data_IF_261333725175
#
_entry.id   IF_261333725175
#
_cell.length_a   1.000
_cell.length_b   1.000
_cell.length_c   1.000
_cell.angle_alpha   90.00
_cell.angle_beta   90.00
_cell.angle_gamma   90.00
#
_symmetry.space_group_name_H-M   'P 1'
#
loop_
_entity.id
_entity.type
_entity.pdbx_description
1 polymer ?
#
# COMPACT_ATOMS: atom_id res chain seq x y z
N UNK A 1 -38.96 37.89 -35.91
CA UNK A 1 -38.39 36.15 -35.09
C UNK A 1 -38.67 36.61 -34.00
N UNK A 2 -40.45 36.14 -33.50
CA UNK A 2 -41.05 35.86 -32.52
C UNK A 2 -40.39 36.06 -30.82
N UNK A 3 -40.43 36.33 -30.04
CA UNK A 3 -40.07 36.93 -28.73
C UNK A 3 -40.41 35.20 -27.96
N UNK A 4 -42.09 34.73 -28.41
CA UNK A 4 -41.83 33.20 -28.08
C UNK A 4 -41.14 31.97 -28.68
N UNK A 5 -40.61 32.10 -30.27
CA UNK A 5 -39.84 31.37 -30.49
C UNK A 5 -38.37 31.31 -29.67
N UNK A 6 -37.81 32.52 -29.38
CA UNK A 6 -36.52 33.01 -28.25
C UNK A 6 -36.78 31.68 -26.87
N UNK A 7 -37.98 32.31 -26.27
CA UNK A 7 -38.20 31.22 -25.49
C UNK A 7 -38.64 30.21 -25.22
N UNK A 8 -38.72 29.79 -25.97
CA UNK A 8 -38.99 28.16 -26.61
C UNK A 8 -37.67 27.55 -26.80
N UNK A 9 -37.01 27.97 -27.49
CA UNK A 9 -35.48 27.89 -27.62
C UNK A 9 -34.73 28.08 -26.29
N UNK A 10 -34.65 28.70 -26.05
CA UNK A 10 -33.84 28.85 -24.26
C UNK A 10 -34.71 27.95 -23.46
N UNK A 11 -36.04 27.45 -23.29
CA UNK A 11 -36.09 26.81 -22.20
C UNK A 11 -35.46 25.34 -22.70
N UNK A 12 -35.28 25.15 -24.59
CA UNK A 12 -35.33 23.48 -24.75
C UNK A 12 -33.53 23.31 -24.63
N UNK A 13 -32.67 24.80 -24.78
CA UNK A 13 -31.65 24.71 -24.78
C UNK A 13 -31.18 24.37 -23.25
N UNK A 14 -31.80 25.42 -22.41
CA UNK A 14 -31.57 24.97 -20.89
C UNK A 14 -31.80 23.72 -20.34
N UNK A 15 -32.93 22.80 -20.69
CA UNK A 15 -33.42 21.84 -20.91
C UNK A 15 -31.87 20.65 -21.05
N UNK A 16 -31.44 20.95 -22.31
CA UNK A 16 -30.52 20.03 -22.61
C UNK A 16 -28.91 20.59 -22.05
N UNK A 17 -28.59 21.42 -21.64
CA UNK A 17 -27.58 22.06 -20.74
C UNK A 17 -27.57 21.22 -19.48
N UNK A 18 -28.68 21.44 -18.73
CA UNK A 18 -28.98 20.45 -17.37
C UNK A 18 -28.93 18.87 -17.42
N UNK A 19 -29.35 18.48 -18.66
CA UNK A 19 -29.33 16.63 -19.19
C UNK A 19 -27.70 16.60 -19.06
N UNK A 20 -26.71 17.38 -20.27
CA UNK A 20 -25.40 17.50 -20.07
C UNK A 20 -24.67 17.99 -18.86
N UNK A 21 -25.16 17.87 -17.97
CA UNK A 21 -24.51 18.55 -16.66
C UNK A 21 -24.63 17.54 -15.93
N UNK A 22 -25.74 17.03 -15.97
CA UNK A 22 -26.49 15.56 -15.03
C UNK A 22 -25.63 14.15 -15.80
N UNK A 23 -24.87 14.10 -16.98
CA UNK A 23 -24.30 13.26 -17.25
C UNK A 23 -23.23 13.28 -17.53
N UNK A 24 -22.90 14.90 -17.57
CA UNK A 24 -21.41 14.86 -17.25
C UNK A 24 -20.56 14.81 -15.77
N UNK A 25 -21.62 14.89 -14.74
CA UNK A 25 -21.25 14.59 -13.24
C UNK A 25 -21.34 12.64 -13.17
N UNK A 26 -22.74 12.49 -13.26
CA UNK A 26 -22.56 10.77 -13.73
C UNK A 26 -21.06 10.89 -14.01
N UNK A 27 -20.61 10.35 -15.18
CA UNK A 27 -19.49 10.22 -15.74
C UNK A 27 -18.35 10.53 -15.35
N UNK A 28 -18.10 11.60 -14.32
CA UNK A 28 -17.07 12.20 -13.36
C UNK A 28 -17.50 11.24 -12.26
N UNK A 29 -18.24 11.07 -11.48
CA UNK A 29 -18.44 9.94 -10.44
C UNK A 29 -18.08 8.66 -11.06
N UNK A 30 -18.43 8.15 -11.90
CA UNK A 30 -18.02 6.97 -12.82
C UNK A 30 -16.26 6.66 -12.95
N UNK A 31 -16.34 7.85 -13.53
CA UNK A 31 -14.44 7.91 -13.10
C UNK A 31 -13.81 7.46 -12.15
N UNK A 32 -14.21 8.42 -11.09
CA UNK A 32 -13.84 8.40 -9.65
C UNK A 32 -13.51 7.42 -9.36
N UNK A 33 -15.31 6.59 -9.34
CA UNK A 33 -15.50 5.25 -8.79
C UNK A 33 -14.00 4.36 -9.44
N UNK A 34 -14.11 4.27 -10.50
CA UNK A 34 -13.29 3.62 -11.37
C UNK A 34 -11.96 3.97 -10.87
N UNK A 35 -10.99 4.51 -10.83
CA UNK A 35 -9.70 4.97 -10.50
C UNK A 35 -9.83 4.31 -8.74
N UNK A 36 -10.61 4.74 -8.25
CA UNK A 36 -10.71 4.61 -6.77
C UNK A 36 -10.76 2.86 -7.01
N UNK A 37 -11.57 2.20 -7.19
CA UNK A 37 -10.70 0.66 -7.26
C UNK A 37 -9.87 0.11 -8.20
N UNK A 38 -9.36 1.14 -8.99
CA UNK A 38 -7.77 0.76 -9.80
C UNK A 38 -6.60 0.70 -8.64
N UNK A 39 -7.04 1.84 -7.90
CA UNK A 39 -6.02 2.61 -7.07
C UNK A 39 -6.08 1.51 -6.00
N UNK A 40 -6.99 0.93 -5.33
CA UNK A 40 -6.96 0.08 -4.29
C UNK A 40 -6.81 -1.22 -5.10
N UNK A 41 -6.74 -1.79 -6.12
CA UNK A 41 -6.45 -2.80 -6.75
C UNK A 41 -4.70 -2.93 -6.87
N UNK A 42 -3.97 -2.02 -7.04
CA UNK A 42 -2.60 -2.11 -7.09
C UNK A 42 -2.13 -1.74 -5.78
N UNK A 43 -3.01 -1.30 -4.66
CA UNK A 43 -2.37 -1.35 -3.37
C UNK A 43 -2.71 -2.26 -2.82
N UNK A 44 -3.62 -3.58 -3.22
CA UNK A 44 -3.68 -5.46 -2.72
C UNK A 44 -2.39 -5.91 -3.79
N UNK A 45 -2.31 -5.27 -4.49
CA UNK A 45 -1.35 -6.61 -5.39
C UNK A 45 0.28 -6.20 -4.50
N UNK A 46 0.37 -5.27 -4.61
CA UNK A 46 1.15 -4.80 -3.70
C UNK A 46 1.80 -5.31 -2.52
N UNK A 47 0.97 -5.51 -1.77
CA UNK A 47 0.30 -5.88 -0.19
C UNK A 47 0.92 -7.47 -0.40
N UNK A 48 -0.22 -8.37 -1.65
CA UNK A 48 0.28 -9.36 -1.53
C UNK A 48 1.07 -10.01 -2.18
N UNK A 49 2.11 -9.47 -2.65
CA UNK A 49 3.63 -10.04 -3.17
C UNK A 49 4.99 -9.46 -2.24
N UNK A 50 4.23 -8.63 -1.32
CA UNK A 50 5.25 -8.78 -0.21
C UNK A 50 4.85 -9.69 1.06
N UNK A 51 3.50 -9.94 0.88
CA UNK A 51 3.52 -11.10 1.71
C UNK A 51 4.02 -12.52 1.26
N UNK A 52 4.14 -12.23 -0.12
CA UNK A 52 4.27 -13.81 -0.85
C UNK A 52 5.87 -14.00 -1.11
N UNK A 53 6.76 -12.75 -0.98
CA UNK A 53 8.09 -12.48 -0.51
C UNK A 53 8.66 -12.98 0.76
N UNK A 54 7.86 -12.82 1.58
CA UNK A 54 7.84 -12.92 3.30
C UNK A 54 7.83 -13.95 3.41
N UNK A 55 6.78 -14.74 3.08
CA UNK A 55 6.76 -16.52 3.16
C UNK A 55 7.56 -17.27 2.33
N UNK A 56 7.99 -16.73 1.24
CA UNK A 56 9.35 -17.26 0.11
C UNK A 56 10.56 -17.31 1.10
N UNK A 57 10.79 -16.08 1.79
CA UNK A 57 12.11 -16.17 2.78
C UNK A 57 12.22 -16.54 3.62
N UNK A 58 10.79 -16.85 4.61
CA UNK A 58 10.78 -17.53 5.70
C UNK A 58 11.09 -19.36 5.52
N UNK A 59 10.55 -19.53 4.27
CA UNK A 59 10.63 -21.25 3.86
C UNK A 59 12.17 -21.46 3.21
N UNK A 60 12.84 -20.70 2.95
CA UNK A 60 13.90 -20.11 2.37
C UNK A 60 15.27 -20.49 3.57
N UNK A 61 14.97 -19.02 4.91
CA UNK A 61 15.64 -19.62 5.65
C UNK A 61 15.71 -21.03 6.31
N UNK A 62 14.23 -21.36 6.93
CA UNK A 62 13.76 -22.70 6.90
C UNK A 62 15.15 -23.69 6.36
N UNK A 63 14.86 -23.91 5.34
CA UNK A 63 15.24 -25.17 4.42
C UNK A 63 17.11 -24.73 4.47
N UNK A 64 17.46 -23.58 4.67
CA UNK A 64 18.94 -22.99 5.18
C UNK A 64 19.53 -23.48 6.47
N UNK A 65 18.48 -23.60 7.29
CA UNK A 65 18.91 -23.87 8.84
C UNK A 65 18.75 -25.65 8.98
N UNK A 66 18.61 -25.96 7.87
CA UNK A 66 18.27 -27.80 8.07
C UNK A 66 19.52 -28.15 7.26
N UNK A 67 20.08 -27.15 5.93
CA UNK A 67 21.11 -27.78 5.37
C UNK A 67 22.16 -27.47 5.67
N UNK A 68 22.22 -26.34 6.88
CA UNK A 68 23.48 -25.46 6.73
C UNK A 68 24.90 -26.76 7.82
N UNK A 69 24.93 -27.66 7.63
CA UNK A 69 26.04 -28.76 7.99
C UNK A 69 27.42 -28.05 8.31
N UNK A 70 28.14 -27.02 7.68
CA UNK A 70 28.99 -26.38 7.61
C UNK A 70 29.26 -25.37 8.60
N UNK A 71 28.38 -24.96 9.59
CA UNK A 71 28.45 -23.68 10.35
C UNK A 71 27.90 -22.55 9.56
N UNK A 72 28.50 -21.97 8.39
CA UNK A 72 28.39 -20.98 7.74
C UNK A 72 27.84 -19.76 7.77
N UNK A 73 26.95 -20.27 8.29
CA UNK A 73 26.04 -18.84 9.41
C UNK A 73 25.46 -19.15 11.00
N UNK A 74 25.69 -18.62 11.99
CA UNK A 74 25.05 -19.40 12.96
C UNK A 74 23.67 -19.45 12.97
N UNK A 75 23.32 -20.50 13.20
CA UNK A 75 21.62 -20.85 13.56
C UNK A 75 20.90 -20.18 14.24
N UNK A 76 21.38 -19.44 15.39
CA UNK A 76 20.18 -18.24 15.82
C UNK A 76 20.20 -16.84 14.71
N UNK A 77 21.19 -16.41 13.81
CA UNK A 77 21.12 -15.45 13.14
C UNK A 77 20.15 -15.91 11.62
N UNK A 78 20.11 -17.19 11.86
CA UNK A 78 18.86 -18.17 10.63
C UNK A 78 17.34 -17.46 11.54
N UNK A 79 17.34 -18.33 12.61
CA UNK A 79 16.03 -17.95 13.48
C UNK A 79 16.04 -16.80 13.97
N UNK A 80 16.37 -15.59 14.37
CA UNK A 80 16.08 -14.26 14.43
C UNK A 80 15.81 -13.58 12.64
N UNK A 81 16.01 -14.40 11.42
CA UNK A 81 15.84 -14.05 10.59
C UNK A 81 14.17 -14.34 10.36
N UNK A 82 13.90 -15.25 10.58
CA UNK A 82 12.44 -16.15 9.98
C UNK A 82 11.93 -15.89 10.58
N UNK A 83 12.24 -15.13 12.64
CA UNK A 83 11.16 -15.00 13.84
C UNK A 83 10.67 -13.16 12.55
N UNK A 84 11.08 -12.48 12.24
CA UNK A 84 11.23 -11.18 11.58
C UNK A 84 10.48 -11.34 10.33
N UNK A 85 10.75 -12.21 9.67
CA UNK A 85 10.10 -12.44 8.18
C UNK A 85 8.40 -12.92 8.55
N UNK A 86 8.38 -13.91 9.70
CA UNK A 86 7.02 -14.47 9.98
C UNK A 86 6.24 -13.12 10.74
N UNK A 87 6.69 -12.33 11.69
CA UNK A 87 6.01 -11.35 12.39
C UNK A 87 5.56 -9.70 11.41
N UNK A 88 7.21 -9.63 10.44
CA UNK A 88 6.31 -9.06 8.57
C UNK A 88 5.04 -9.61 8.01
N UNK A 89 4.99 -10.65 7.81
CA UNK A 89 4.29 -11.79 7.08
C UNK A 89 2.96 -11.23 7.44
N UNK A 90 2.76 -11.37 8.97
CA UNK A 90 1.31 -11.41 9.96
C UNK A 90 0.96 -10.24 9.72
N UNK A 91 1.82 -8.92 9.97
CA UNK A 91 1.27 -7.73 9.70
C UNK A 91 0.74 -7.59 8.40
N UNK A 92 1.25 -8.06 7.61
CA UNK A 92 1.19 -7.91 5.98
C UNK A 92 -0.16 -8.41 5.77
N UNK A 93 -0.66 -9.74 6.30
CA UNK A 93 -1.71 -10.27 6.37
C UNK A 93 -3.03 -9.43 6.93
N UNK A 94 -2.47 -8.68 8.15
CA UNK A 94 -3.63 -8.01 8.42
C UNK A 94 -4.16 -6.57 7.72
N UNK A 95 -2.99 -5.98 7.21
CA UNK A 95 -3.33 -5.39 6.11
C UNK A 95 -3.82 -5.50 5.04
N UNK A 96 -3.95 -6.60 4.48
CA UNK A 96 -4.34 -7.29 3.33
C UNK A 96 -5.80 -7.09 3.95
N UNK A 97 -6.60 -7.93 4.51
CA UNK A 97 -7.63 -8.05 5.04
C UNK A 97 -8.54 -6.66 5.62
N UNK A 98 -7.21 -6.05 5.98
CA UNK A 98 -7.76 -4.40 5.84
C UNK A 98 -8.84 -4.04 4.68
N UNK A 99 -7.44 -3.70 3.68
CA UNK A 99 -7.94 -3.72 1.99
C UNK A 99 -9.33 -4.69 1.82
N UNK A 100 -9.33 -6.04 1.96
CA UNK A 100 -10.79 -6.47 1.30
C UNK A 100 -11.75 -5.97 2.18
N UNK A 101 -11.74 -5.36 3.33
CA UNK A 101 -13.02 -5.10 3.88
C UNK A 101 -13.51 -3.97 2.96
N UNK A 102 -12.40 -2.99 2.70
CA UNK A 102 -13.23 -1.95 1.70
C UNK A 102 -13.80 -2.18 0.27
N UNK A 103 -15.14 -2.65 0.55
CA UNK A 103 -15.91 -3.07 -0.48
C UNK A 103 -16.64 -1.30 -1.05
N UNK A 104 -16.15 -0.76 -2.29
CA UNK A 104 -16.45 0.14 -2.88
C UNK A 104 -18.13 0.22 -3.03
N UNK A 105 -18.73 -0.57 -3.45
CA UNK A 105 -20.20 -0.89 -3.86
C UNK A 105 -20.79 -0.90 -2.52
N UNK A 106 -20.44 -1.64 -1.30
CA UNK A 106 -20.98 -1.15 0.25
C UNK A 106 -20.80 -0.29 1.21
N UNK A 107 -19.65 0.50 0.81
CA UNK A 107 -19.59 1.69 1.99
C UNK A 107 -19.75 3.07 1.16
N UNK A 108 -20.31 4.03 2.50
CA UNK A 108 -20.11 5.35 1.63
C UNK A 108 -18.86 5.44 1.51
N UNK A 109 -18.68 7.11 0.88
CA UNK A 109 -17.77 7.70 0.40
C UNK A 109 -17.09 8.18 1.79
N UNK A 110 -17.68 8.52 2.63
CA UNK A 110 -16.90 9.08 3.73
C UNK A 110 -16.72 7.72 4.84
N UNK A 111 -16.79 6.47 4.98
CA UNK A 111 -16.28 5.44 5.01
C UNK A 111 -15.28 5.21 4.38
N UNK A 112 -14.97 4.92 3.20
CA UNK A 112 -14.13 4.95 2.16
C UNK A 112 -12.95 6.02 2.77
N UNK A 113 -12.89 6.97 3.12
CA UNK A 113 -12.07 8.17 3.29
C UNK A 113 -11.50 7.22 4.11
N UNK A 114 -13.05 7.62 5.70
CA UNK A 114 -11.73 6.66 7.03
C UNK A 114 -11.53 5.79 6.88
N UNK A 115 -11.63 4.70 6.60
CA UNK A 115 -10.59 3.62 5.91
C UNK A 115 -9.16 4.01 5.34
N UNK A 116 -9.51 4.56 4.29
CA UNK A 116 -8.05 5.22 3.55
C UNK A 116 -6.94 5.69 4.37
N UNK A 117 -8.21 6.45 5.78
CA UNK A 117 -7.17 7.42 6.40
C UNK A 117 -6.19 6.54 7.51
N UNK A 118 -7.36 5.21 7.83
CA UNK A 118 -6.60 4.64 8.93
C UNK A 118 -5.68 3.88 8.23
N UNK A 119 -5.97 3.28 6.92
CA UNK A 119 -4.91 2.39 6.68
C UNK A 119 -3.18 3.18 6.23
N UNK A 120 -2.83 4.55 5.57
CA UNK A 120 -2.52 5.45 5.78
C UNK A 120 -1.27 5.37 7.19
N UNK A 121 -2.10 5.86 8.53
CA UNK A 121 -1.65 5.26 9.11
C UNK A 121 -0.91 4.67 10.06
N UNK A 122 -1.67 3.07 9.57
CA UNK A 122 -0.65 1.90 9.72
C UNK A 122 -0.02 1.96 9.10
N UNK A 123 -0.01 2.00 7.19
CA UNK A 123 1.43 2.35 6.74
C UNK A 123 2.60 3.46 7.27
N UNK A 124 2.69 4.13 8.10
CA UNK A 124 3.98 4.98 8.75
C UNK A 124 3.84 4.38 10.03
N UNK A 125 2.65 3.85 10.08
CA UNK A 125 3.34 2.54 11.61
C UNK A 125 4.19 1.43 11.68
N UNK A 126 4.13 0.76 10.22
CA UNK A 126 4.84 -0.04 9.42
C UNK A 126 6.42 0.63 9.01
N UNK A 127 6.78 1.38 8.88
CA UNK A 127 7.94 2.38 8.71
C UNK A 127 8.24 3.03 10.20
N UNK A 128 7.60 3.15 10.99
CA UNK A 128 8.29 3.61 12.35
C UNK A 128 8.67 1.92 12.95
N UNK A 129 7.45 1.23 12.92
CA UNK A 129 7.87 -0.27 13.63
C UNK A 129 9.34 -1.05 12.91
N UNK A 130 8.93 -1.09 11.83
CA UNK A 130 9.60 -1.33 11.08
C UNK A 130 11.60 -0.60 11.34
N UNK A 131 11.58 0.41 11.13
CA UNK A 131 12.83 0.93 11.65
C UNK A 131 13.19 0.71 13.12
N UNK A 132 12.35 0.52 13.85
CA UNK A 132 12.61 0.22 15.68
C UNK A 132 13.44 -1.37 15.42
N UNK A 133 12.53 -1.55 14.50
CA UNK A 133 12.44 -3.45 14.76
C UNK A 133 14.11 -4.15 13.64
N UNK A 134 14.67 -2.94 12.72
CA UNK A 134 15.63 -2.95 12.05
C UNK A 134 16.92 -2.52 12.60
N UNK A 135 17.38 -2.14 13.73
CA UNK A 135 18.25 -1.75 14.59
C UNK A 135 18.41 -2.45 15.44
N UNK A 136 17.70 -3.62 16.46
CA UNK A 136 18.16 -4.61 17.23
C UNK A 136 18.49 -5.70 16.34
N UNK A 137 17.68 -5.88 15.14
CA UNK A 137 17.45 -7.09 14.22
C UNK A 137 19.23 -7.05 13.82
N UNK A 138 19.57 -5.89 13.18
CA UNK A 138 21.50 -5.70 12.81
C UNK A 138 22.34 -6.02 13.62
N UNK A 139 22.33 -5.91 15.15
CA UNK A 139 22.92 -6.18 16.24
C UNK A 139 22.87 -7.35 16.44
N UNK A 140 21.78 -7.91 16.63
CA UNK A 140 21.60 -9.29 16.70
C UNK A 140 22.47 -10.50 15.83
N UNK A 141 22.27 -9.94 14.31
CA UNK A 141 23.00 -10.20 13.07
C UNK A 141 24.52 -10.25 13.22
N UNK A 142 24.77 -9.02 13.82
CA UNK A 142 26.48 -8.53 13.78
C UNK A 142 26.96 -9.76 15.08
N UNK A 143 26.25 -9.55 16.36
CA UNK A 143 26.40 -10.51 17.67
C UNK A 143 26.64 -11.70 17.18
N UNK A 144 25.89 -12.47 16.68
CA UNK A 144 25.90 -13.84 16.17
C UNK A 144 26.77 -13.97 15.39
N UNK A 145 27.15 -13.44 14.32
CA UNK A 145 27.85 -13.84 13.15
C UNK A 145 29.47 -13.04 13.13
N UNK A 146 30.15 -12.29 14.45
CA UNK A 146 31.08 -11.24 14.16
C UNK A 146 32.44 -12.57 14.16
N UNK A 147 32.10 -13.97 14.72
CA UNK A 147 33.06 -15.02 15.04
C UNK A 147 33.08 -15.70 13.88
N UNK A 148 31.88 -16.10 12.88
CA UNK A 148 31.54 -16.76 12.12
C UNK A 148 32.06 -16.36 10.53
N UNK A 149 32.45 -14.58 10.31
CA UNK A 149 31.95 -14.38 8.82
C UNK A 149 33.14 -13.47 8.42
N UNK A 150 33.54 -14.22 7.30
CA UNK A 150 35.44 -13.68 6.85
C UNK A 150 34.38 -11.80 6.19
N UNK A 151 35.74 -11.26 6.20
CA UNK A 151 35.65 -9.52 5.80
C UNK A 151 34.97 -9.66 4.78
N UNK A 152 35.02 -10.36 3.89
CA UNK A 152 34.41 -10.35 2.34
C UNK A 152 32.86 -10.14 2.13
N UNK A 153 32.49 -11.12 3.51
CA UNK A 153 31.03 -11.41 3.18
C UNK A 153 30.39 -10.74 4.30
N UNK A 154 31.24 -10.02 4.90
CA UNK A 154 30.66 -8.77 5.84
C UNK A 154 30.16 -7.22 4.67
N UNK A 155 31.07 -7.26 4.03
CA UNK A 155 30.94 -5.99 2.98
C UNK A 155 30.06 -6.50 2.04
N UNK A 156 29.56 -7.40 1.58
CA UNK A 156 28.91 -8.15 0.81
C UNK A 156 27.58 -8.08 1.31
N UNK A 157 27.34 -8.14 2.53
CA UNK A 157 26.32 -8.10 3.59
C UNK A 157 25.41 -6.59 4.21
N UNK A 158 26.93 -5.52 3.97
CA UNK A 158 26.52 -4.42 3.92
C UNK A 158 26.17 -3.67 3.30
N UNK A 159 26.45 -4.22 1.82
CA UNK A 159 26.40 -3.61 0.54
C UNK A 159 24.86 -3.95 0.25
N UNK A 160 24.57 -4.86 0.45
CA UNK A 160 23.02 -5.58 0.87
C UNK A 160 22.17 -5.42 1.15
N UNK A 161 22.73 -4.76 2.47
CA UNK A 161 21.74 -3.79 3.69
C UNK A 161 21.16 -2.68 3.29
N UNK A 162 21.78 -1.95 2.93
CA UNK A 162 22.05 -0.65 1.94
C UNK A 162 20.95 -0.28 0.41
N UNK A 163 21.31 -1.68 -0.30
CA UNK A 163 20.44 -1.29 -1.26
C UNK A 163 19.25 -2.29 -0.99
N UNK A 164 18.74 -2.99 0.21
CA UNK A 164 17.55 -2.96 0.49
C UNK A 164 16.92 -1.94 0.98
N UNK A 165 17.52 -1.40 1.97
CA UNK A 165 16.85 -0.06 2.58
C UNK A 165 16.76 0.79 1.43
N UNK A 166 17.33 1.30 0.00
CA UNK A 166 17.02 2.03 -0.58
C UNK A 166 15.75 1.79 -1.32
N UNK A 167 15.74 0.38 -1.38
CA UNK A 167 14.56 -0.22 -2.31
C UNK A 167 13.58 -0.01 -1.53
N UNK A 168 13.77 -0.61 -0.25
CA UNK A 168 11.96 -0.48 0.74
C UNK A 168 11.83 1.51 0.74
N UNK A 169 12.74 2.22 0.95
CA UNK A 169 12.10 3.03 1.34
C UNK A 169 11.43 3.97 -0.13
N UNK A 170 12.26 3.85 -1.47
CA UNK A 170 11.92 3.85 -2.77
C UNK A 170 10.12 3.66 -2.53
N UNK A 171 10.14 2.31 -2.48
CA UNK A 171 8.71 1.81 -2.56
C UNK A 171 7.98 2.08 -1.64
N UNK A 172 8.33 2.78 -0.59
CA UNK A 172 7.63 3.27 0.96
C UNK A 172 7.05 4.20 -0.16
N UNK A 173 7.57 5.07 -0.23
CA UNK A 173 7.37 6.61 -0.82
C UNK A 173 6.47 6.20 -1.98
N UNK A 174 6.42 5.29 -3.58
CA UNK A 174 5.37 5.23 -4.11
C UNK A 174 3.77 4.90 -3.25
N UNK A 175 4.28 3.75 -2.29
CA UNK A 175 2.93 3.25 -1.73
C UNK A 175 1.99 4.74 -0.99
N UNK A 176 3.05 5.59 -0.61
CA UNK A 176 2.73 6.57 -0.03
C UNK A 176 2.28 7.90 -0.73
N UNK A 177 2.83 7.99 -2.03
CA UNK A 177 2.22 8.82 -3.00
C UNK A 177 0.47 8.57 -3.64
N UNK A 178 0.99 6.75 -3.86
CA UNK A 178 -0.63 6.29 -4.32
C UNK A 178 -2.33 6.42 -3.21
N UNK A 179 -1.33 6.19 -1.59
CA UNK A 179 -2.17 6.83 -0.81
C UNK A 179 -3.00 7.96 -0.55
N UNK A 180 -2.35 8.74 -1.08
CA UNK A 180 -2.45 10.57 -0.78
C UNK A 180 -3.16 11.06 -2.24
N UNK A 181 -2.73 10.34 -3.53
CA UNK A 181 -4.18 10.32 -4.49
C UNK A 181 -5.46 9.84 -4.33
N UNK A 182 -5.19 8.28 -3.30
CA UNK A 182 -6.78 8.02 -2.88
C UNK A 182 -7.75 8.97 -1.77
N UNK A 183 -6.74 9.50 -1.41
CA UNK A 183 -7.76 10.51 -0.16
C UNK A 183 -7.61 11.70 -0.77
N UNK A 184 -7.34 12.28 -1.97
CA UNK A 184 -7.42 12.98 -2.58
C UNK A 184 -8.77 12.73 -3.32
N UNK A 185 -8.90 11.86 -3.91
CA UNK A 185 -10.01 11.60 -5.42
C UNK A 185 -10.99 11.12 -4.52
N UNK A 186 -10.92 10.85 -2.93
CA UNK A 186 -12.22 10.50 -1.83
C UNK A 186 -13.03 11.58 -1.60
N UNK A 187 -11.62 12.75 -1.53
CA UNK A 187 -11.80 14.38 -1.11
C UNK A 187 -13.11 14.76 -2.00
N UNK A 188 -12.50 14.81 -3.45
CA UNK A 188 -13.36 15.49 -4.38
C UNK A 188 -14.57 14.77 -4.69
N UNK A 189 -14.80 13.49 -4.38
CA UNK A 189 -15.95 12.40 -4.48
C UNK A 189 -16.94 12.90 -3.71
N UNK A 190 -15.96 13.25 -2.00
CA UNK A 190 -17.03 14.03 -1.13
C UNK A 190 -17.78 15.04 -1.11
N UNK A 191 -17.12 15.96 -1.78
CA UNK A 191 -17.83 17.34 -2.23
C UNK A 191 -18.59 17.53 -3.16
N UNK A 192 -18.33 16.54 -4.32
CA UNK A 192 -19.29 16.48 -5.31
C UNK A 192 -20.60 15.85 -5.10
N UNK A 193 -21.02 14.94 -3.96
CA UNK A 193 -21.74 14.58 -3.47
C UNK A 193 -22.78 15.07 -2.91
N UNK A 194 -21.71 16.36 -1.73
CA UNK A 194 -22.06 16.88 -1.07
C UNK A 194 -22.64 18.33 -1.48
N UNK A 195 -22.79 18.66 -2.73
CA UNK A 195 -23.20 20.03 -3.82
C UNK A 195 -24.27 19.37 -4.80
N UNK A 196 -24.79 18.17 -4.52
CA UNK A 196 -25.74 17.20 -5.32
C UNK A 196 -27.11 16.90 -4.14
N UNK A 197 -26.77 17.41 -2.94
CA UNK A 197 -27.48 17.40 -1.91
C UNK A 197 -28.36 18.64 -1.56
#
# INVERSE_FOLDING_TARGET
MDLEQLKAEWQELSKRVEKYETLNQQNTINMLQTRTISTKGKMEKYEIIFFAISVFYAIFLSCALFINTERLIANETIMVGIGVFVVAGAWQLYKILLLQKMKIDRCSVIELQKRALRYKALTLGRLIGGMILLIPTLLLFYYFQRDLMPQELLLVTSVGAFFGLAIGLKTFFSQWSNINQLITDLKELKHLDSSLG
#
